data_IF_940092738500
#
_entry.id   IF_940092738500
#
_cell.length_a   1.000
_cell.length_b   1.000
_cell.length_c   1.000
_cell.angle_alpha   90.00
_cell.angle_beta   90.00
_cell.angle_gamma   90.00
#
_symmetry.space_group_name_H-M   'P 1'
#
loop_
_entity.id
_entity.type
_entity.pdbx_description
1 polymer ?
#
# COMPACT_ATOMS: atom_id res chain seq x y z
N UNK A 1 -91.33 5.38 41.63
CA UNK A 1 -90.25 4.56 42.53
C UNK A 1 -89.28 4.34 41.41
N UNK A 2 -88.02 5.59 41.35
CA UNK A 2 -87.50 5.12 39.92
C UNK A 2 -85.85 5.23 40.88
N UNK A 3 -85.01 3.68 41.08
CA UNK A 3 -84.26 3.67 42.29
C UNK A 3 -82.85 3.52 41.16
N UNK A 4 -82.31 5.03 41.73
CA UNK A 4 -81.13 5.31 40.82
C UNK A 4 -79.86 4.47 41.97
N UNK A 5 -79.36 3.54 41.09
CA UNK A 5 -78.31 3.32 42.36
C UNK A 5 -76.98 3.75 41.46
N UNK A 6 -75.86 4.03 42.94
CA UNK A 6 -74.55 4.65 42.26
C UNK A 6 -73.61 4.91 41.90
N UNK A 7 -73.42 5.67 40.39
CA UNK A 7 -71.93 5.68 39.69
C UNK A 7 -70.64 5.72 40.99
N UNK A 8 -70.06 4.64 40.01
CA UNK A 8 -68.71 4.80 40.93
C UNK A 8 -67.87 5.83 40.27
N UNK A 9 -66.97 6.49 41.58
CA UNK A 9 -65.94 7.32 41.32
C UNK A 9 -64.66 6.90 40.28
N UNK A 10 -64.53 7.75 39.21
CA UNK A 10 -64.09 7.76 38.50
C UNK A 10 -61.96 7.30 38.43
N UNK A 11 -62.38 5.86 37.59
CA UNK A 11 -60.88 5.22 37.80
C UNK A 11 -59.99 6.31 37.78
N UNK A 12 -59.10 6.02 39.23
CA UNK A 12 -57.58 6.59 39.19
C UNK A 12 -56.65 6.55 37.83
N UNK A 13 -55.93 7.24 36.75
CA UNK A 13 -55.45 6.37 35.76
C UNK A 13 -54.42 5.54 36.38
N UNK A 14 -54.37 4.07 35.51
CA UNK A 14 -53.97 2.93 35.97
C UNK A 14 -52.45 3.22 36.30
N UNK A 15 -51.97 2.96 37.06
CA UNK A 15 -50.36 2.87 37.03
C UNK A 15 -49.35 2.32 36.20
N UNK A 16 -49.82 1.64 35.17
CA UNK A 16 -49.66 0.88 33.82
C UNK A 16 -49.40 1.61 32.67
N UNK A 17 -50.03 3.11 32.61
CA UNK A 17 -50.12 4.22 31.94
C UNK A 17 -48.75 4.85 32.27
N UNK A 18 -48.49 4.95 32.71
CA UNK A 18 -47.12 6.12 33.41
C UNK A 18 -46.01 5.12 33.33
N UNK A 19 -45.80 4.06 33.65
CA UNK A 19 -44.45 2.83 32.88
C UNK A 19 -43.24 3.42 32.62
N UNK A 20 -42.29 3.46 32.87
CA UNK A 20 -41.06 3.60 32.26
C UNK A 20 -40.66 2.64 31.25
N UNK A 21 -41.36 1.52 31.11
CA UNK A 21 -41.19 0.83 30.10
C UNK A 21 -42.21 0.75 28.78
N UNK A 22 -43.16 1.24 28.83
CA UNK A 22 -44.26 2.09 28.01
C UNK A 22 -43.57 3.40 27.57
N UNK A 23 -43.08 4.01 28.05
CA UNK A 23 -42.07 5.55 27.59
C UNK A 23 -40.50 5.16 26.78
N UNK A 24 -40.77 4.16 27.36
CA UNK A 24 -39.54 3.48 26.53
C UNK A 24 -39.85 2.60 25.26
N UNK A 25 -40.38 2.01 24.94
CA UNK A 25 -41.01 1.30 23.97
C UNK A 25 -41.47 2.08 22.77
N UNK A 26 -42.64 3.56 23.37
CA UNK A 26 -42.50 4.66 22.01
C UNK A 26 -41.47 5.86 21.82
N UNK A 27 -40.54 5.55 22.89
CA UNK A 27 -39.37 6.56 22.49
C UNK A 27 -38.57 6.06 21.88
N UNK A 28 -38.35 4.29 21.28
CA UNK A 28 -37.55 3.92 20.48
C UNK A 28 -38.04 3.85 19.60
N UNK A 29 -39.91 3.73 19.26
CA UNK A 29 -40.33 4.03 18.11
C UNK A 29 -40.20 5.09 17.55
N UNK A 30 -40.14 6.58 18.22
CA UNK A 30 -39.62 7.47 17.33
C UNK A 30 -38.41 7.63 16.94
N UNK A 31 -37.15 7.03 17.65
CA UNK A 31 -36.21 7.12 17.25
C UNK A 31 -35.49 6.01 16.27
N UNK A 32 -36.42 5.29 16.09
CA UNK A 32 -36.74 4.61 15.13
C UNK A 32 -37.37 5.12 13.63
N UNK A 33 -37.96 5.75 13.78
CA UNK A 33 -38.77 6.22 12.63
C UNK A 33 -38.52 7.93 12.04
N UNK A 34 -37.21 8.36 13.02
CA UNK A 34 -36.69 9.78 13.32
C UNK A 34 -35.90 9.07 12.30
N UNK A 35 -35.75 10.36 11.32
CA UNK A 35 -34.71 10.28 10.07
C UNK A 35 -33.42 10.31 10.19
N UNK A 36 -32.53 9.80 9.18
CA UNK A 36 -30.88 9.90 9.78
C UNK A 36 -30.59 9.34 11.27
N UNK A 37 -31.77 8.45 12.01
CA UNK A 37 -31.63 8.15 13.16
C UNK A 37 -31.47 9.14 13.82
N UNK A 38 -31.57 10.76 13.89
CA UNK A 38 -31.67 11.80 14.86
C UNK A 38 -33.10 11.96 15.70
N UNK A 39 -33.17 11.81 16.92
CA UNK A 39 -34.12 12.32 17.40
C UNK A 39 -33.96 13.78 18.74
N UNK A 40 -35.13 14.55 18.53
CA UNK A 40 -34.58 15.86 18.78
C UNK A 40 -35.37 15.42 20.66
N UNK A 41 -35.05 15.63 21.57
CA UNK A 41 -35.43 15.05 22.78
C UNK A 41 -36.29 16.15 23.02
N UNK A 42 -37.08 17.58 23.02
CA UNK A 42 -37.82 17.96 23.10
C UNK A 42 -39.20 17.85 22.34
N UNK A 43 -38.76 17.69 21.19
CA UNK A 43 -40.34 16.71 19.98
C UNK A 43 -40.61 15.45 21.14
N UNK A 44 -39.54 14.83 20.96
CA UNK A 44 -39.50 13.37 21.93
C UNK A 44 -40.40 13.41 23.23
N UNK A 45 -40.16 14.72 24.16
CA UNK A 45 -40.54 15.29 25.44
C UNK A 45 -42.56 15.68 25.28
N UNK A 46 -42.82 16.18 24.30
CA UNK A 46 -44.06 16.74 23.90
C UNK A 46 -44.85 15.48 23.85
N UNK A 47 -43.90 14.59 22.24
CA UNK A 47 -44.87 13.77 21.90
C UNK A 47 -45.38 12.61 22.79
N UNK A 48 -44.52 12.03 24.07
CA UNK A 48 -44.74 11.31 25.04
C UNK A 48 -45.32 11.86 26.14
N UNK A 49 -45.73 13.23 25.92
CA UNK A 49 -47.11 13.67 26.76
C UNK A 49 -46.40 13.42 28.38
N UNK A 50 -45.19 13.51 28.77
CA UNK A 50 -44.27 13.07 29.80
C UNK A 50 -44.54 14.44 30.66
N UNK A 51 -44.66 14.61 31.60
CA UNK A 51 -45.39 15.48 32.62
C UNK A 51 -43.84 15.62 33.41
N UNK A 52 -43.28 14.83 33.38
CA UNK A 52 -41.67 14.78 33.72
C UNK A 52 -40.41 14.91 32.86
N UNK A 53 -39.72 15.74 32.78
CA UNK A 53 -38.37 15.65 31.88
C UNK A 53 -37.69 14.53 32.53
N UNK A 54 -37.37 14.75 33.92
CA UNK A 54 -36.47 13.18 34.07
C UNK A 54 -36.70 12.03 33.42
N UNK A 55 -37.90 11.46 33.19
CA UNK A 55 -37.98 10.28 32.42
C UNK A 55 -37.69 10.01 31.24
N UNK A 56 -36.78 11.09 30.38
CA UNK A 56 -36.39 10.85 29.02
C UNK A 56 -35.00 10.39 29.66
N UNK A 57 -34.45 11.55 30.65
CA UNK A 57 -32.84 11.06 30.72
C UNK A 57 -32.79 9.43 31.40
N UNK A 58 -33.81 9.35 32.55
CA UNK A 58 -33.90 7.57 32.64
C UNK A 58 -33.40 6.43 31.31
N UNK A 59 -34.44 6.94 30.15
CA UNK A 59 -34.46 5.69 29.10
C UNK A 59 -32.90 6.27 28.37
N UNK A 60 -32.78 7.74 28.05
CA UNK A 60 -31.10 8.17 27.40
C UNK A 60 -29.90 7.58 28.18
N UNK A 61 -29.19 7.75 29.27
CA UNK A 61 -28.72 6.97 30.30
C UNK A 61 -28.34 5.68 30.05
N UNK A 62 -29.73 4.74 30.27
CA UNK A 62 -29.50 3.59 29.99
C UNK A 62 -29.54 2.78 28.52
N UNK A 63 -29.91 3.57 27.60
CA UNK A 63 -29.27 3.63 25.98
C UNK A 63 -28.12 3.80 26.13
N UNK A 64 -27.54 4.86 26.17
CA UNK A 64 -26.08 5.37 25.88
C UNK A 64 -25.15 4.52 26.63
N UNK A 65 -25.63 3.93 27.81
CA UNK A 65 -24.80 3.08 28.61
C UNK A 65 -24.76 1.74 28.19
N UNK A 66 -25.53 0.88 27.63
CA UNK A 66 -25.97 0.12 26.46
C UNK A 66 -24.56 0.23 25.15
N UNK A 67 -24.48 2.00 24.52
CA UNK A 67 -23.87 2.21 23.76
C UNK A 67 -24.88 2.35 22.40
N UNK A 68 -25.93 1.99 22.42
CA UNK A 68 -27.27 2.24 21.78
C UNK A 68 -27.87 3.02 20.95
N UNK A 69 -26.84 4.49 21.52
CA UNK A 69 -27.54 5.92 21.20
C UNK A 69 -26.14 6.71 21.77
N UNK A 70 -25.82 7.66 21.13
CA UNK A 70 -24.72 9.23 21.49
C UNK A 70 -25.04 10.25 21.37
N UNK A 71 -24.60 11.34 22.26
CA UNK A 71 -25.16 12.56 21.77
C UNK A 71 -24.51 12.92 20.90
N UNK A 72 -25.43 13.90 20.16
CA UNK A 72 -25.31 14.31 18.61
C UNK A 72 -24.88 15.56 19.04
N UNK A 73 -25.40 16.22 19.75
CA UNK A 73 -25.81 17.95 20.27
C UNK A 73 -26.70 18.29 21.59
N UNK A 74 -26.78 19.37 22.13
CA UNK A 74 -28.15 19.59 23.03
C UNK A 74 -29.35 19.40 22.66
N UNK A 75 -30.40 18.53 23.05
CA UNK A 75 -31.48 18.07 23.02
C UNK A 75 -31.43 17.26 21.47
N UNK A 76 -29.93 16.76 21.40
CA UNK A 76 -30.48 15.73 20.04
C UNK A 76 -29.59 14.42 20.44
N UNK A 77 -30.15 12.90 20.18
CA UNK A 77 -29.37 11.87 20.08
C UNK A 77 -29.48 11.61 19.09
N UNK A 78 -28.33 10.52 18.73
CA UNK A 78 -28.43 9.84 17.38
C UNK A 78 -28.48 8.48 17.82
N UNK A 79 -29.40 7.47 16.83
CA UNK A 79 -29.15 6.11 17.25
C UNK A 79 -27.93 5.66 16.78
N UNK A 80 -27.46 4.67 17.59
CA UNK A 80 -25.99 3.79 16.94
C UNK A 80 -26.49 2.18 15.97
N UNK A 81 -27.60 2.18 16.95
CA UNK A 81 -27.72 0.61 16.66
C UNK A 81 -28.18 0.33 15.01
N UNK A 82 -28.25 -1.01 15.31
CA UNK A 82 -28.60 -1.73 13.60
C UNK A 82 -30.06 -1.97 13.92
N UNK A 83 -31.21 -0.87 12.96
CA UNK A 83 -32.51 -1.33 13.04
C UNK A 83 -32.76 -0.84 11.31
N UNK A 84 -33.89 -0.46 11.24
CA UNK A 84 -34.53 -0.81 9.84
C UNK A 84 -34.87 0.83 9.64
N UNK A 85 -34.93 1.72 10.01
CA UNK A 85 -34.94 3.21 10.19
C UNK A 85 -33.40 4.08 9.72
N UNK A 86 -32.67 3.51 10.22
CA UNK A 86 -31.10 4.21 10.49
C UNK A 86 -29.68 3.24 9.99
N UNK A 87 -29.10 3.90 8.68
CA UNK A 87 -28.17 3.20 7.98
C UNK A 87 -27.52 2.06 8.02
N UNK A 88 -28.55 1.51 7.72
CA UNK A 88 -28.39 -0.19 6.84
C UNK A 88 -29.08 0.27 5.12
N UNK A 89 -29.79 1.42 4.78
CA UNK A 89 -29.93 1.52 3.83
C UNK A 89 -28.63 2.01 2.82
N UNK A 90 -28.47 2.58 3.45
CA UNK A 90 -26.96 3.50 3.12
C UNK A 90 -25.61 2.59 2.94
N UNK A 91 -25.59 1.79 4.25
CA UNK A 91 -24.81 0.53 4.43
C UNK A 91 -24.50 -0.40 3.70
N UNK A 92 -25.66 -0.65 3.19
CA UNK A 92 -26.31 -1.50 2.31
C UNK A 92 -26.09 -1.10 0.70
N UNK A 93 -25.98 -0.09 0.70
CA UNK A 93 -25.89 0.79 -0.42
C UNK A 93 -24.10 0.65 -1.12
N UNK A 94 -23.75 1.23 -0.02
CA UNK A 94 -22.03 1.22 -0.24
C UNK A 94 -21.45 -0.26 -0.14
N UNK A 95 -22.05 -1.00 0.20
CA UNK A 95 -21.76 -2.82 0.26
C UNK A 95 -21.99 -2.87 -1.11
N UNK A 96 -22.94 -2.49 -1.56
CA UNK A 96 -22.99 -2.83 -3.50
C UNK A 96 -21.91 -2.51 -4.06
N UNK A 97 -22.08 -0.96 -4.20
CA UNK A 97 -21.03 -0.24 -4.85
C UNK A 97 -19.29 -0.92 -4.62
N UNK A 98 -19.23 -0.69 -3.33
CA UNK A 98 -18.15 -1.48 -3.39
C UNK A 98 -17.11 -2.70 -3.52
N UNK A 99 -18.51 -3.68 -3.53
CA UNK A 99 -18.48 -5.10 -4.09
C UNK A 99 -17.90 -4.98 -5.70
N UNK A 100 -19.34 -4.19 -6.21
CA UNK A 100 -19.18 -4.20 -7.64
C UNK A 100 -17.81 -3.37 -8.40
N UNK A 101 -16.82 -2.23 -7.24
CA UNK A 101 -15.68 -1.93 -7.66
C UNK A 101 -14.47 -2.70 -7.24
N UNK A 102 -14.92 -3.72 -5.78
CA UNK A 102 -13.42 -5.41 -5.81
C UNK A 102 -13.65 -5.94 -7.23
N UNK A 103 -15.08 -6.03 -7.98
CA UNK A 103 -14.96 -7.10 -8.95
C UNK A 103 -14.24 -6.22 -10.33
N UNK A 104 -14.74 -5.37 -10.09
CA UNK A 104 -13.95 -4.18 -11.29
C UNK A 104 -12.45 -4.46 -11.35
N UNK A 105 -11.70 -4.50 -10.06
CA UNK A 105 -9.96 -4.07 -10.12
C UNK A 105 -9.91 -5.51 -9.84
N UNK A 106 -10.53 -6.18 -9.87
CA UNK A 106 -10.40 -7.63 -10.01
C UNK A 106 -10.63 -8.25 -11.31
N UNK A 107 -10.95 -7.85 -12.27
CA UNK A 107 -10.97 -8.09 -13.61
C UNK A 107 -9.74 -7.50 -14.15
N UNK A 108 -9.27 -6.41 -14.07
CA UNK A 108 -8.30 -5.64 -14.12
C UNK A 108 -6.81 -5.71 -13.54
N UNK A 109 -6.65 -6.81 -12.61
CA UNK A 109 -5.81 -7.01 -12.67
C UNK A 109 -5.35 -8.54 -13.43
N UNK A 110 -6.29 -9.27 -13.37
CA UNK A 110 -6.61 -10.30 -14.49
C UNK A 110 -6.00 -9.80 -15.82
N UNK A 111 -6.39 -8.74 -16.45
CA UNK A 111 -6.17 -8.45 -17.66
C UNK A 111 -4.58 -7.96 -18.13
N UNK A 112 -4.19 -7.28 -16.80
CA UNK A 112 -2.71 -6.80 -16.37
C UNK A 112 -1.92 -7.95 -16.24
N UNK A 113 -2.32 -9.19 -15.68
CA UNK A 113 -1.28 -10.34 -15.29
C UNK A 113 -1.64 -10.81 -16.80
N UNK A 114 -2.68 -11.07 -17.24
CA UNK A 114 -2.81 -11.76 -19.21
C UNK A 114 -1.68 -10.29 -20.00
N UNK A 115 -1.44 -9.21 -19.89
CA UNK A 115 -1.11 -8.23 -20.33
C UNK A 115 0.85 -8.73 -20.15
N UNK A 116 0.84 -8.96 -18.45
CA UNK A 116 1.90 -9.00 -18.67
C UNK A 116 2.89 -10.90 -18.99
N UNK A 117 2.33 -11.63 -19.07
CA UNK A 117 2.27 -13.05 -19.70
C UNK A 117 2.02 -13.02 -21.18
N UNK A 118 1.78 -12.27 -21.45
CA UNK A 118 2.15 -12.13 -23.07
C UNK A 118 3.23 -11.44 -23.48
N UNK A 119 3.93 -10.05 -22.88
CA UNK A 119 4.91 -9.63 -23.34
C UNK A 119 6.01 -10.57 -22.71
N UNK A 120 5.85 -11.18 -21.32
CA UNK A 120 7.31 -11.62 -21.33
C UNK A 120 7.37 -13.06 -21.99
N UNK A 121 6.08 -13.69 -22.55
CA UNK A 121 6.22 -14.84 -23.23
C UNK A 121 7.14 -14.33 -24.77
N UNK A 122 6.46 -12.98 -25.09
CA UNK A 122 6.95 -12.39 -26.72
C UNK A 122 8.67 -11.85 -26.37
N UNK A 123 8.76 -11.25 -25.37
CA UNK A 123 10.11 -11.25 -25.11
C UNK A 123 11.08 -12.30 -25.11
N UNK A 124 10.90 -13.51 -24.54
CA UNK A 124 11.24 -14.90 -24.69
C UNK A 124 11.41 -15.77 -25.60
N UNK A 125 10.61 -15.57 -26.44
CA UNK A 125 10.15 -15.34 -27.92
C UNK A 125 11.68 -14.84 -28.96
N UNK A 126 11.80 -13.74 -28.57
CA UNK A 126 12.84 -12.60 -29.17
C UNK A 126 14.41 -13.15 -28.95
N UNK A 127 14.11 -13.36 -27.79
CA UNK A 127 15.68 -13.52 -26.65
C UNK A 127 16.56 -15.00 -27.11
N UNK A 128 15.42 -16.29 -26.92
CA UNK A 128 16.16 -17.19 -27.05
C UNK A 128 15.61 -17.43 -28.84
N UNK A 129 15.37 -16.82 -29.60
CA UNK A 129 15.63 -17.34 -30.91
C UNK A 129 17.32 -17.68 -31.44
N UNK A 130 17.33 -18.44 -32.03
CA UNK A 130 18.79 -18.86 -32.32
C UNK A 130 19.50 -17.46 -33.23
N UNK A 131 18.58 -16.63 -34.13
CA UNK A 131 19.26 -15.92 -35.33
C UNK A 131 19.70 -14.42 -34.48
N UNK A 132 18.19 -14.30 -33.43
CA UNK A 132 18.31 -12.62 -32.57
C UNK A 132 19.83 -13.06 -31.54
N UNK A 133 19.77 -14.25 -30.97
CA UNK A 133 20.99 -14.61 -30.07
C UNK A 133 22.18 -14.13 -30.49
N UNK A 134 22.24 -14.51 -31.71
CA UNK A 134 23.73 -13.91 -32.61
C UNK A 134 23.74 -12.30 -33.30
N UNK A 135 22.65 -11.60 -33.02
CA UNK A 135 22.56 -10.30 -33.55
C UNK A 135 22.59 -9.51 -31.91
N UNK A 136 22.36 -10.01 -30.65
CA UNK A 136 22.08 -9.16 -29.62
C UNK A 136 23.60 -8.93 -28.67
N UNK A 137 24.34 -8.41 -29.67
CA UNK A 137 25.32 -7.42 -29.11
C UNK A 137 25.38 -6.09 -28.81
N UNK A 138 26.33 -5.26 -28.40
CA UNK A 138 26.53 -4.18 -28.77
C UNK A 138 28.15 -3.10 -29.20
N UNK A 139 28.32 -2.65 -29.88
CA UNK A 139 29.62 -2.01 -29.99
C UNK A 139 30.04 -1.48 -29.46
N UNK A 140 31.82 -1.72 -29.40
CA UNK A 140 32.22 -0.77 -28.12
C UNK A 140 32.09 0.80 -28.89
N UNK A 141 31.71 1.11 -30.18
CA UNK A 141 31.48 2.43 -29.85
C UNK A 141 30.56 2.86 -29.53
N UNK A 142 29.02 2.15 -30.01
CA UNK A 142 28.04 2.09 -29.54
C UNK A 142 28.35 2.55 -27.67
N UNK A 143 28.80 2.09 -26.66
CA UNK A 143 29.34 2.24 -25.45
C UNK A 143 30.42 3.04 -25.24
N UNK A 144 31.40 3.89 -25.83
CA UNK A 144 31.94 5.29 -26.05
C UNK A 144 30.96 6.07 -25.98
N UNK A 145 30.04 5.93 -26.80
CA UNK A 145 29.15 7.43 -27.27
C UNK A 145 28.25 7.57 -25.83
N UNK A 146 27.67 6.44 -25.22
CA UNK A 146 26.85 6.98 -24.50
C UNK A 146 27.57 7.50 -22.90
N UNK A 147 29.09 7.11 -22.96
CA UNK A 147 29.78 7.67 -21.56
C UNK A 147 31.35 8.07 -22.32
N UNK A 148 31.30 9.28 -22.74
CA UNK A 148 32.46 9.99 -23.55
C UNK A 148 33.28 10.53 -22.38
N UNK A 149 34.80 10.08 -22.62
CA UNK A 149 35.83 10.23 -21.56
C UNK A 149 35.89 9.46 -20.25
N UNK A 150 34.84 8.10 -20.25
CA UNK A 150 35.02 7.43 -18.90
C UNK A 150 35.73 6.33 -19.51
N UNK A 151 36.35 5.59 -18.30
CA UNK A 151 37.02 4.12 -18.26
C UNK A 151 35.73 3.16 -18.14
N UNK A 152 35.39 2.29 -19.04
CA UNK A 152 34.52 1.07 -19.54
C UNK A 152 35.16 0.03 -19.06
N UNK A 153 33.54 -0.75 -18.35
CA UNK A 153 34.20 -2.17 -17.78
C UNK A 153 33.23 -3.03 -18.01
N UNK A 154 33.03 -3.54 -19.19
CA UNK A 154 31.82 -4.24 -19.78
C UNK A 154 32.13 -5.78 -19.11
N UNK A 155 31.00 -6.33 -18.04
CA UNK A 155 31.09 -7.62 -16.98
C UNK A 155 30.07 -8.33 -17.80
N UNK A 156 30.57 -9.75 -17.96
CA UNK A 156 29.42 -10.49 -18.74
C UNK A 156 29.82 -11.86 -17.47
N UNK A 157 29.01 -12.12 -16.19
CA UNK A 157 28.73 -12.57 -15.68
C UNK A 157 27.23 -14.09 -15.75
N UNK A 158 27.34 -15.20 -15.47
CA UNK A 158 26.34 -16.32 -15.07
C UNK A 158 25.61 -15.59 -14.04
N UNK A 159 24.04 -16.02 -14.54
CA UNK A 159 22.61 -15.45 -13.63
C UNK A 159 23.07 -16.01 -12.47
N UNK A 160 23.10 -15.58 -10.91
CA UNK A 160 23.19 -15.72 -9.72
C UNK A 160 24.25 -14.96 -9.29
N UNK A 161 25.08 -14.50 -10.13
CA UNK A 161 26.86 -13.79 -9.44
C UNK A 161 26.10 -12.74 -8.54
N UNK A 162 27.06 -12.77 -7.52
CA UNK A 162 26.78 -11.59 -6.76
C UNK A 162 27.85 -10.65 -6.91
N UNK A 163 26.99 -9.13 -7.16
CA UNK A 163 27.71 -8.34 -7.00
C UNK A 163 27.73 -7.58 -5.56
N UNK A 164 29.05 -7.40 -4.68
CA UNK A 164 28.59 -6.34 -3.90
C UNK A 164 30.02 -5.30 -4.00
N UNK A 165 28.94 -3.89 -3.41
CA UNK A 165 29.74 -2.72 -3.44
C UNK A 165 29.98 -2.47 -2.11
N UNK A 166 31.02 -2.68 -1.09
CA UNK A 166 31.36 -1.88 0.54
C UNK A 166 30.95 -0.47 0.28
N UNK A 167 30.63 -0.07 1.79
CA UNK A 167 30.47 1.63 1.56
C UNK A 167 32.03 1.71 1.62
N UNK A 168 32.35 2.74 1.13
CA UNK A 168 33.91 3.33 1.11
C UNK A 168 33.79 4.05 2.70
N UNK A 169 35.12 2.74 3.29
CA UNK A 169 35.36 3.68 5.10
C UNK A 169 36.25 4.40 4.74
N UNK A 170 36.16 6.23 5.11
CA UNK A 170 36.94 7.14 5.23
C UNK A 170 37.30 7.69 6.66
N UNK A 171 38.32 6.89 7.32
CA UNK A 171 39.31 8.01 8.49
C UNK A 171 40.10 8.25 7.50
N UNK A 172 40.64 9.62 7.13
CA UNK A 172 41.21 10.72 6.72
C UNK A 172 41.24 10.47 5.20
N UNK A 173 40.11 10.63 4.39
CA UNK A 173 39.61 11.47 2.81
C UNK A 173 39.85 10.74 2.01
N UNK A 174 40.42 9.63 2.03
CA UNK A 174 41.20 8.77 1.18
C UNK A 174 40.25 7.81 0.65
N UNK A 175 38.83 8.09 0.07
CA UNK A 175 37.49 7.03 -0.09
C UNK A 175 38.01 6.31 -1.00
N UNK A 176 38.40 4.83 -0.61
CA UNK A 176 38.68 3.90 -1.79
C UNK A 176 37.08 2.89 -2.08
N UNK A 177 36.97 2.73 -3.29
CA UNK A 177 35.56 1.80 -3.83
C UNK A 177 36.21 0.88 -4.66
N UNK A 178 35.63 0.02 -3.82
CA UNK A 178 35.43 -1.85 -4.87
C UNK A 178 34.30 -2.39 -4.84
N UNK A 179 34.87 -2.73 -5.47
CA UNK A 179 33.95 -3.83 -5.86
C UNK A 179 33.93 -5.53 -6.43
N UNK A 180 33.11 -6.45 -5.89
CA UNK A 180 33.58 -7.81 -5.38
C UNK A 180 32.56 -8.59 -6.18
N UNK A 181 32.59 -9.37 -6.94
CA UNK A 181 32.17 -10.46 -7.92
C UNK A 181 32.33 -11.60 -7.17
N UNK A 182 31.23 -12.32 -7.05
CA UNK A 182 31.63 -13.51 -6.93
C UNK A 182 30.56 -14.53 -7.72
N UNK A 183 31.24 -15.87 -8.49
CA UNK A 183 30.24 -16.79 -9.38
C UNK A 183 30.38 -17.90 -8.73
N UNK A 184 29.39 -19.03 -8.29
CA UNK A 184 29.32 -20.07 -8.10
C UNK A 184 29.65 -21.37 -9.19
N UNK A 185 28.74 -20.89 -10.30
CA UNK A 185 28.39 -21.53 -10.89
C UNK A 185 29.29 -21.44 -12.70
N UNK A 186 29.90 -20.23 -12.70
CA UNK A 186 31.05 -20.09 -14.02
C UNK A 186 31.40 -18.87 -14.05
N UNK A 187 32.79 -19.24 -14.79
CA UNK A 187 33.87 -17.79 -14.83
C UNK A 187 33.18 -16.85 -15.16
N UNK A 188 33.69 -15.35 -14.92
CA UNK A 188 33.37 -13.89 -15.21
C UNK A 188 34.24 -13.51 -15.83
N UNK A 189 33.90 -13.33 -16.85
CA UNK A 189 34.56 -12.28 -18.01
C UNK A 189 34.48 -10.84 -17.92
N UNK A 190 35.68 -10.01 -17.88
CA UNK A 190 35.86 -8.63 -17.73
C UNK A 190 36.26 -7.71 -19.02
N UNK A 191 35.83 -6.87 -19.63
CA UNK A 191 36.24 -6.20 -21.05
C UNK A 191 36.88 -4.57 -20.35
N UNK A 192 38.00 -4.71 -20.56
CA UNK A 192 37.95 -3.16 -20.67
C UNK A 192 37.64 -2.39 -22.14
N UNK A 193 37.04 -1.41 -21.94
CA UNK A 193 36.46 -0.78 -23.26
C UNK A 193 37.28 0.46 -22.87
N UNK A 194 38.54 0.91 -23.94
CA UNK A 194 39.03 2.60 -23.36
C UNK A 194 38.92 2.68 -24.67
N UNK A 195 38.34 4.38 -24.47
CA UNK A 195 38.65 5.17 -25.93
C UNK A 195 39.88 6.32 -24.96
N UNK A 196 40.99 5.86 -25.83
CA UNK A 196 41.94 6.63 -25.72
C UNK A 196 41.88 8.08 -26.05
N UNK A 197 41.99 9.60 -25.45
CA UNK A 197 40.94 10.94 -26.03
C UNK A 197 41.67 11.35 -27.15
N UNK A 198 42.73 11.11 -28.31
CA UNK A 198 43.43 10.93 -29.27
C UNK A 198 43.17 10.29 -30.17
N UNK A 199 42.50 9.95 -30.90
CA UNK A 199 42.60 9.61 -32.49
C UNK A 199 42.96 7.88 -32.83
N UNK A 200 42.75 6.97 -31.38
CA UNK A 200 42.37 5.58 -31.93
C UNK A 200 41.27 4.76 -31.59
N UNK A 201 41.16 3.92 -32.16
CA UNK A 201 40.29 3.03 -31.93
C UNK A 201 39.56 2.17 -30.62
N UNK A 202 38.72 2.25 -30.32
CA UNK A 202 38.61 1.75 -28.69
C UNK A 202 39.28 0.55 -28.59
N UNK A 203 39.85 0.54 -27.57
CA UNK A 203 40.71 -1.06 -27.64
C UNK A 203 39.97 -1.60 -26.18
N UNK A 204 39.43 -3.00 -26.77
CA UNK A 204 38.54 -4.12 -25.60
C UNK A 204 39.46 -5.10 -25.59
N UNK A 205 39.91 -5.15 -23.80
CA UNK A 205 41.34 -6.45 -23.38
C UNK A 205 40.13 -6.90 -22.39
N UNK A 206 40.71 -8.05 -22.03
CA UNK A 206 40.23 -9.32 -21.32
C UNK A 206 41.06 -8.77 -19.69
N UNK A 207 40.36 -8.51 -18.60
CA UNK A 207 40.89 -8.39 -17.25
C UNK A 207 41.08 -9.60 -16.52
N UNK A 208 42.02 -10.10 -15.81
CA UNK A 208 43.57 -10.24 -16.02
C UNK A 208 43.67 -9.55 -17.39
N UNK A 209 44.83 -8.98 -17.87
CA UNK A 209 45.56 -8.77 -19.51
C UNK A 209 46.14 -10.27 -19.81
N UNK A 210 46.18 -11.33 -20.85
CA UNK A 210 46.99 -11.79 -21.00
C UNK A 210 48.44 -11.30 -20.41
N UNK A 211 49.17 -12.86 -20.39
CA UNK A 211 50.65 -12.78 -19.71
C UNK A 211 51.44 -12.75 -21.52
N UNK A 212 51.09 -12.51 -22.32
CA UNK A 212 52.17 -11.93 -23.29
C UNK A 212 52.05 -10.39 -23.64
N UNK A 213 51.11 -9.80 -22.80
CA UNK A 213 51.17 -8.43 -23.38
C UNK A 213 51.64 -7.78 -21.48
N UNK A 214 51.96 -8.27 -21.06
CA UNK A 214 52.74 -8.05 -19.71
C UNK A 214 54.11 -8.36 -19.53
N UNK A 215 54.98 -9.41 -20.64
CA UNK A 215 55.85 -9.91 -21.30
C UNK A 215 56.24 -8.76 -21.93
N UNK A 216 55.99 -7.32 -22.39
CA UNK A 216 56.53 -6.89 -23.38
C UNK A 216 57.37 -5.26 -22.27
N UNK A 217 57.99 -5.79 -21.34
CA UNK A 217 58.22 -4.33 -20.26
C UNK A 217 60.23 -4.49 -20.92
N UNK A 218 60.62 -3.69 -21.57
CA UNK A 218 62.25 -3.71 -21.76
C UNK A 218 63.22 -3.93 -20.24
N UNK A 219 63.60 -4.61 -19.84
CA UNK A 219 64.64 -5.20 -18.83
C UNK A 219 65.79 -3.96 -19.05
N UNK A 220 65.08 -3.22 -18.01
CA UNK A 220 66.60 -2.34 -17.62
C UNK A 220 67.70 -2.81 -17.67
N UNK A 221 69.09 -2.97 -17.78
CA UNK A 221 70.13 -3.98 -17.60
C UNK A 221 70.45 -2.55 -16.41
N UNK A 222 70.41 -3.50 -14.79
CA UNK A 222 71.43 -3.32 -13.65
C UNK A 222 72.99 -2.46 -14.16
N UNK A 223 73.12 -1.79 -13.73
CA UNK A 223 74.58 -1.06 -13.93
C UNK A 223 75.07 -1.33 -12.59
N UNK A 224 75.96 -2.20 -12.05
CA UNK A 224 76.91 -2.30 -11.08
C UNK A 224 77.83 -0.85 -10.68
N UNK A 225 77.74 0.16 -9.42
CA UNK A 225 78.67 0.74 -9.61
C UNK A 225 80.23 0.00 -9.11
N UNK A 226 81.14 0.45 -9.82
CA UNK A 226 83.15 0.34 -9.44
C UNK A 226 83.22 1.49 -8.95
N UNK A 227 83.65 1.11 -7.45
CA UNK A 227 84.42 1.90 -6.93
C UNK A 227 85.56 1.59 -6.86
N UNK A 228 86.66 2.67 -7.11
CA UNK A 228 87.78 3.02 -6.82
C UNK A 228 87.81 3.94 -5.37
#
# INVERSE_FOLDING_TARGET
MAESGPQPPGGAPSRHEKSLGLLTTKFVSLLQEAKDGVLDLKLAADTLAVRQKRRIYDITNVLEGIGLIEKKSKNSIQWKGVGPGCNTREIAHKLIELKAEIEDLEHRERELEQQKMWVQQSIRNVTDDVQNKELAYVTDEDLCKCFPGDTLLAIRAPSGTQLEVPVPEGLNGQRKYQIHLKSSNASIDVLLVNKDAWSSPPVVLPVPPPEDLIQCQPITPSTKPSVA
#
